data_IF_415303041193
#
_entry.id   IF_415303041193
#
_cell.length_a   1.000
_cell.length_b   1.000
_cell.length_c   1.000
_cell.angle_alpha   90.00
_cell.angle_beta   90.00
_cell.angle_gamma   90.00
#
_symmetry.space_group_name_H-M   'P 1'
#
loop_
_entity.id
_entity.type
_entity.pdbx_description
1 polymer ?
#
# COMPACT_ATOMS: atom_id res chain seq x y z
N UNK A 1 61.96 11.79 21.97
CA UNK A 1 61.35 12.12 20.60
C UNK A 1 60.09 11.11 20.56
N UNK A 2 58.80 11.66 21.61
CA UNK A 2 57.32 11.04 21.34
C UNK A 2 57.00 11.22 20.23
N UNK A 3 56.05 10.77 19.05
CA UNK A 3 55.61 10.19 17.79
C UNK A 3 54.39 10.15 18.06
N UNK A 4 53.08 11.50 18.12
CA UNK A 4 51.65 11.16 18.73
C UNK A 4 50.77 10.90 17.72
N UNK A 5 50.57 9.60 17.31
CA UNK A 5 50.09 8.70 16.46
C UNK A 5 48.00 9.32 16.70
N UNK A 6 48.10 10.43 15.70
CA UNK A 6 46.60 11.28 15.83
C UNK A 6 45.62 10.10 14.69
N UNK A 7 44.82 9.05 15.21
CA UNK A 7 44.11 8.23 13.88
C UNK A 7 42.86 9.17 13.47
N UNK A 8 42.59 9.00 12.19
CA UNK A 8 41.75 9.84 11.71
C UNK A 8 40.26 9.67 12.13
N UNK A 9 39.88 11.00 12.03
CA UNK A 9 38.55 11.56 12.50
C UNK A 9 37.36 10.49 11.72
N UNK A 10 36.36 10.11 12.75
CA UNK A 10 35.34 9.20 11.69
C UNK A 10 33.86 10.00 11.36
N UNK A 11 33.85 10.42 10.20
CA UNK A 11 33.10 11.75 10.12
C UNK A 11 31.59 10.75 10.41
N UNK A 12 31.00 10.96 11.02
CA UNK A 12 29.42 10.94 11.49
C UNK A 12 28.62 11.08 10.25
N UNK A 13 28.39 10.07 9.15
CA UNK A 13 27.14 9.75 8.41
C UNK A 13 25.79 10.76 8.79
N UNK A 14 25.24 11.77 8.17
CA UNK A 14 24.00 11.78 8.71
C UNK A 14 23.01 10.03 8.36
N UNK A 15 21.91 9.73 9.60
CA UNK A 15 21.14 9.12 9.34
C UNK A 15 19.91 8.98 8.10
N UNK A 16 20.35 7.84 7.11
CA UNK A 16 19.19 7.78 5.95
C UNK A 16 17.72 7.87 6.90
N UNK A 17 16.82 8.70 6.07
CA UNK A 17 15.58 8.69 6.39
C UNK A 17 15.13 7.61 5.45
N UNK A 18 14.00 6.74 5.78
CA UNK A 18 13.44 5.94 4.79
C UNK A 18 11.69 6.54 4.87
N UNK A 19 11.20 7.10 4.06
CA UNK A 19 10.08 7.25 4.11
C UNK A 19 9.28 6.29 3.37
N UNK A 20 8.77 5.55 4.28
CA UNK A 20 7.69 4.54 4.20
C UNK A 20 7.01 4.68 3.31
N UNK A 21 5.39 4.58 2.34
CA UNK A 21 4.69 4.38 1.64
C UNK A 21 3.66 5.00 2.76
N UNK A 22 3.60 6.37 2.12
CA UNK A 22 2.34 7.12 2.60
C UNK A 22 0.88 6.89 2.14
N UNK A 23 0.96 5.88 2.43
CA UNK A 23 -1.14 5.80 2.42
C UNK A 23 -1.45 6.38 3.44
N UNK A 24 -1.82 7.92 3.16
CA UNK A 24 -2.05 9.35 3.20
C UNK A 24 -3.97 8.85 3.32
N UNK A 25 -3.85 7.86 3.92
CA UNK A 25 -5.79 8.02 4.49
C UNK A 25 -5.65 9.21 5.29
N UNK A 26 -6.43 10.60 5.03
CA UNK A 26 -6.87 11.64 5.50
C UNK A 26 -7.38 11.00 6.77
N UNK A 27 -7.24 10.86 8.19
CA UNK A 27 -7.43 10.25 9.31
C UNK A 27 -8.32 11.72 9.65
N UNK A 28 -9.43 11.99 9.79
CA UNK A 28 -10.33 13.28 10.12
C UNK A 28 -9.45 13.30 11.50
N UNK A 29 -9.51 14.12 12.87
CA UNK A 29 -9.04 13.97 13.53
C UNK A 29 -9.99 13.50 14.89
N UNK A 30 -9.96 12.48 15.26
CA UNK A 30 -11.08 11.65 16.47
C UNK A 30 -11.29 12.15 17.57
N UNK A 31 -10.80 13.63 17.81
CA UNK A 31 -10.93 14.27 19.05
C UNK A 31 -11.63 15.13 19.37
N UNK A 32 -12.85 15.84 18.15
CA UNK A 32 -14.35 16.64 18.53
C UNK A 32 -15.71 16.13 18.84
N UNK A 33 -15.30 14.83 19.47
CA UNK A 33 -16.99 14.24 19.20
C UNK A 33 -17.18 13.78 20.77
N UNK A 34 -17.06 14.56 21.50
CA UNK A 34 -17.73 15.11 22.82
C UNK A 34 -17.53 16.63 23.42
N UNK A 35 -18.16 17.30 23.03
CA UNK A 35 -18.92 18.82 23.26
C UNK A 35 -19.54 19.39 22.32
N UNK A 36 -20.21 18.95 21.75
CA UNK A 36 -20.56 20.22 20.33
C UNK A 36 -22.56 19.78 20.26
N UNK A 37 -23.33 19.63 21.48
CA UNK A 37 -24.45 20.02 21.31
C UNK A 37 -24.77 21.16 22.21
N UNK A 38 -24.80 21.88 21.58
CA UNK A 38 -25.97 23.74 22.41
C UNK A 38 -25.33 24.76 21.09
N UNK A 39 -24.29 25.06 20.77
CA UNK A 39 -23.82 26.54 20.11
C UNK A 39 -23.99 26.46 18.45
N UNK A 40 -25.05 25.59 17.72
CA UNK A 40 -24.80 25.26 16.47
C UNK A 40 -26.19 26.56 15.53
N UNK A 41 -26.96 27.07 16.66
CA UNK A 41 -28.13 27.87 15.79
C UNK A 41 -27.88 29.36 15.67
N UNK A 42 -26.44 29.94 16.46
CA UNK A 42 -26.57 31.22 15.91
C UNK A 42 -25.40 31.91 14.44
N UNK A 43 -24.52 30.98 14.45
CA UNK A 43 -23.13 30.89 13.46
C UNK A 43 -23.54 30.95 11.75
N UNK A 44 -25.10 30.35 10.90
CA UNK A 44 -25.44 30.25 10.09
C UNK A 44 -26.24 31.56 9.51
N UNK A 45 -26.18 32.87 10.33
CA UNK A 45 -26.54 33.86 9.76
C UNK A 45 -25.41 34.52 9.07
N UNK A 46 -24.45 34.76 9.61
CA UNK A 46 -23.42 35.81 9.19
C UNK A 46 -22.37 35.15 8.15
N UNK A 47 -22.35 34.26 7.99
CA UNK A 47 -21.90 33.29 6.57
C UNK A 47 -22.35 33.87 5.33
N UNK A 48 -23.78 33.59 5.45
CA UNK A 48 -24.22 33.90 3.95
C UNK A 48 -24.62 35.50 3.69
N UNK A 49 -23.93 36.06 4.57
CA UNK A 49 -23.87 38.07 3.61
C UNK A 49 -22.41 38.40 3.10
N UNK A 50 -21.72 37.01 3.44
CA UNK A 50 -20.38 37.34 2.95
C UNK A 50 -19.83 37.28 1.51
N UNK A 51 -21.14 36.12 1.11
CA UNK A 51 -20.70 35.59 -0.53
C UNK A 51 -21.44 36.52 -1.36
N UNK A 52 -22.08 37.07 -1.55
CA UNK A 52 -22.58 37.85 -2.26
C UNK A 52 -21.41 38.95 -2.79
N UNK A 53 -20.24 39.32 -2.32
CA UNK A 53 -19.61 40.50 -2.13
C UNK A 53 -18.06 40.41 -3.33
N UNK A 54 -18.26 39.49 -3.13
CA UNK A 54 -16.63 38.47 -4.26
C UNK A 54 -16.91 38.51 -5.58
N UNK A 55 -18.23 37.80 -6.20
CA UNK A 55 -18.46 37.84 -7.57
C UNK A 55 -18.65 38.84 -8.42
N UNK A 56 -18.00 40.04 -7.89
CA UNK A 56 -18.18 41.21 -8.48
C UNK A 56 -17.00 41.35 -9.67
N UNK A 57 -15.52 40.95 -9.23
CA UNK A 57 -14.29 41.89 -9.21
C UNK A 57 -13.44 40.80 -10.69
N UNK A 58 -14.06 39.34 -11.16
CA UNK A 58 -13.23 38.73 -12.49
C UNK A 58 -13.91 39.36 -13.71
N UNK A 59 -14.23 40.38 -14.54
CA UNK A 59 -14.84 40.65 -15.59
C UNK A 59 -14.03 41.74 -16.30
N UNK A 60 -12.95 42.64 -15.60
CA UNK A 60 -12.00 43.90 -16.26
C UNK A 60 -10.23 43.08 -16.14
N UNK A 61 -9.95 42.68 -17.53
CA UNK A 61 -8.29 42.83 -17.94
C UNK A 61 -8.52 41.58 -18.42
N UNK A 62 -8.55 41.76 -20.16
CA UNK A 62 -7.86 42.23 -20.86
C UNK A 62 -7.06 42.59 -21.20
N UNK A 63 -5.78 41.73 -22.01
CA UNK A 63 -4.26 42.43 -22.63
C UNK A 63 -3.57 41.08 -22.69
N UNK A 64 -3.39 40.08 -24.14
CA UNK A 64 -2.96 40.71 -25.30
C UNK A 64 -1.51 40.48 -24.67
N UNK A 65 -0.25 39.66 -25.06
CA UNK A 65 1.09 40.44 -25.43
C UNK A 65 1.47 38.71 -26.02
N UNK A 66 2.10 38.84 -27.14
CA UNK A 66 3.05 37.90 -27.75
C UNK A 66 3.92 38.52 -28.63
N UNK A 67 5.34 38.08 -28.74
CA UNK A 67 5.73 37.13 -29.56
C UNK A 67 7.09 37.05 -28.83
N UNK A 68 8.53 35.74 -29.54
CA UNK A 68 8.77 35.45 -30.76
C UNK A 68 8.74 33.95 -30.56
N UNK A 69 9.03 32.85 -31.04
CA UNK A 69 9.35 32.70 -32.67
C UNK A 69 11.20 32.60 -32.21
N UNK A 70 11.75 31.60 -32.30
CA UNK A 70 13.14 31.09 -33.07
C UNK A 70 12.94 29.85 -33.47
N UNK A 71 13.59 29.98 -34.60
CA UNK A 71 13.44 28.50 -35.69
C UNK A 71 14.40 27.66 -35.64
N UNK A 72 14.50 26.40 -36.27
CA UNK A 72 15.66 25.81 -36.46
C UNK A 72 15.40 23.94 -35.76
N UNK A 73 15.47 22.77 -36.46
CA UNK A 73 15.55 22.41 -37.66
C UNK A 73 14.91 21.66 -37.97
N UNK A 74 13.94 20.87 -38.91
CA UNK A 74 13.42 20.05 -39.58
C UNK A 74 14.44 18.45 -40.13
N UNK A 75 14.10 17.76 -39.73
CA UNK A 75 14.00 16.68 -40.37
C UNK A 75 13.18 15.24 -40.38
N UNK A 76 11.58 15.25 -40.76
CA UNK A 76 11.03 14.27 -40.66
C UNK A 76 11.28 13.13 -41.34
N UNK A 77 10.26 12.14 -42.25
CA UNK A 77 9.14 11.13 -41.37
C UNK A 77 8.89 9.79 -42.04
N UNK A 78 8.19 9.21 -41.76
CA UNK A 78 6.73 9.32 -41.76
C UNK A 78 5.84 8.09 -40.71
N UNK A 79 4.89 8.51 -40.51
CA UNK A 79 3.96 7.82 -39.68
C UNK A 79 3.34 6.59 -40.03
N UNK A 80 3.72 5.95 -38.79
CA UNK A 80 2.27 4.82 -39.22
C UNK A 80 0.79 5.11 -38.66
N UNK A 81 -0.36 4.67 -39.39
CA UNK A 81 -1.01 4.87 -39.27
C UNK A 81 -1.98 4.05 -38.55
N UNK A 82 -2.88 4.95 -37.56
CA UNK A 82 -3.58 4.41 -36.54
C UNK A 82 -5.55 3.81 -37.42
N UNK A 83 -5.26 2.73 -37.06
CA UNK A 83 -7.03 2.45 -37.72
C UNK A 83 -7.89 2.91 -36.59
N UNK A 84 -9.30 3.60 -37.00
CA UNK A 84 -9.82 4.46 -36.03
C UNK A 84 -11.36 3.39 -36.03
N UNK A 85 -11.82 2.96 -34.80
CA UNK A 85 -12.47 2.29 -33.92
C UNK A 85 -13.82 3.31 -33.78
N UNK A 86 -14.86 2.46 -34.12
CA UNK A 86 -15.84 3.25 -33.95
C UNK A 86 -16.74 3.71 -32.42
N UNK A 87 -17.25 4.79 -32.63
CA UNK A 87 -18.06 5.35 -31.70
C UNK A 87 -19.25 4.69 -31.54
N UNK A 88 -19.12 4.21 -29.95
CA UNK A 88 -20.44 3.71 -29.66
C UNK A 88 -21.51 4.64 -29.00
N UNK A 89 -22.48 5.21 -29.41
CA UNK A 89 -23.63 6.10 -29.37
C UNK A 89 -24.94 5.34 -28.07
N UNK A 90 -25.12 5.32 -27.41
CA UNK A 90 -26.65 5.31 -26.77
C UNK A 90 -26.54 4.15 -25.79
N UNK A 91 -27.35 4.10 -24.63
CA UNK A 91 -28.24 5.26 -24.33
C UNK A 91 -28.26 5.40 -22.99
N UNK A 92 -28.97 6.14 -22.08
CA UNK A 92 -29.44 6.42 -20.85
C UNK A 92 -30.95 6.91 -21.34
N UNK A 93 -31.38 7.20 -20.23
CA UNK A 93 -32.03 6.18 -19.27
C UNK A 93 -33.01 5.23 -19.06
N UNK A 94 -33.50 4.45 -17.98
CA UNK A 94 -34.57 4.10 -17.62
C UNK A 94 -35.54 4.03 -15.66
N UNK A 95 -35.71 5.21 -15.16
CA UNK A 95 -36.27 4.65 -14.04
C UNK A 95 -37.15 3.81 -13.70
N UNK A 96 -37.67 2.85 -12.99
CA UNK A 96 -39.04 2.31 -12.85
C UNK A 96 -39.31 2.07 -11.08
N UNK A 97 -40.14 3.06 -10.65
CA UNK A 97 -40.43 2.78 -9.26
C UNK A 97 -40.97 1.60 -8.49
N UNK A 98 -40.74 1.94 -7.24
CA UNK A 98 -41.64 0.82 -6.25
C UNK A 98 -43.35 1.00 -6.59
N UNK A 99 -44.30 0.26 -5.72
CA UNK A 99 -44.09 -0.56 -4.41
C UNK A 99 -45.34 -2.03 -4.24
N UNK A 100 -45.20 -2.48 -3.47
CA UNK A 100 -46.71 -3.10 -2.98
C UNK A 100 -46.17 -4.60 -1.73
N UNK A 101 -46.92 -4.29 -0.71
CA UNK A 101 -46.50 -5.32 -0.03
C UNK A 101 -48.36 -6.70 0.14
N UNK A 102 -48.03 -7.76 0.64
CA UNK A 102 -49.29 -8.88 0.22
C UNK A 102 -49.39 -9.54 0.98
N UNK A 103 -50.03 -10.57 1.26
CA UNK A 103 -50.35 -10.24 3.06
C UNK A 103 -50.55 -12.24 3.62
N UNK A 104 -49.47 -12.24 5.11
CA UNK A 104 -50.08 -13.27 5.60
C UNK A 104 -51.24 -14.31 4.89
N UNK A 105 -50.66 -15.80 5.11
CA UNK A 105 -51.65 -16.72 4.95
C UNK A 105 -51.09 -17.76 5.57
N UNK A 106 -51.83 -18.16 6.33
CA UNK A 106 -52.19 -19.14 7.96
C UNK A 106 -51.81 -20.52 7.18
N UNK A 107 -50.92 -21.41 7.41
CA UNK A 107 -51.14 -23.00 7.92
C UNK A 107 -51.02 -24.40 6.81
N UNK A 108 -49.98 -25.41 6.60
CA UNK A 108 -50.17 -26.29 6.65
C UNK A 108 -48.88 -26.86 7.55
N UNK A 109 -48.68 -28.09 8.31
CA UNK A 109 -47.82 -28.68 8.52
C UNK A 109 -46.93 -29.08 7.35
N UNK A 110 -46.08 -29.14 7.13
CA UNK A 110 -45.33 -30.04 5.64
C UNK A 110 -44.74 -30.89 6.26
N UNK A 111 -44.47 -32.28 5.95
CA UNK A 111 -43.76 -33.13 6.95
C UNK A 111 -42.56 -33.09 6.61
N UNK A 112 -41.66 -32.73 7.68
CA UNK A 112 -40.25 -32.79 8.41
C UNK A 112 -39.61 -33.44 7.90
N UNK A 113 -39.14 -33.38 6.38
CA UNK A 113 -38.31 -33.87 5.58
C UNK A 113 -36.98 -33.77 6.18
N UNK A 114 -36.66 -34.54 7.29
CA UNK A 114 -34.86 -34.32 7.79
C UNK A 114 -34.08 -33.82 6.81
N UNK A 115 -33.39 -32.71 6.90
CA UNK A 115 -32.26 -32.50 6.21
C UNK A 115 -31.34 -33.29 6.54
N UNK A 116 -31.11 -33.93 5.02
CA UNK A 116 -29.93 -34.53 4.98
C UNK A 116 -28.68 -33.94 6.13
N UNK A 117 -28.24 -34.71 7.40
CA UNK A 117 -27.08 -34.22 8.22
C UNK A 117 -26.43 -33.60 7.14
N UNK A 118 -25.81 -32.47 7.04
CA UNK A 118 -24.96 -31.32 6.34
C UNK A 118 -23.82 -31.87 6.83
N UNK A 119 -22.84 -32.56 6.34
CA UNK A 119 -21.60 -33.10 5.98
C UNK A 119 -20.93 -32.14 6.72
N UNK A 120 -20.63 -31.57 7.72
CA UNK A 120 -19.23 -30.54 7.62
C UNK A 120 -18.37 -31.24 7.09
N UNK A 121 -18.17 -30.56 5.96
CA UNK A 121 -16.75 -30.64 5.33
C UNK A 121 -15.79 -30.69 6.07
N UNK A 122 -15.04 -32.31 6.26
CA UNK A 122 -13.86 -32.33 7.56
C UNK A 122 -13.21 -31.86 6.54
N UNK A 123 -12.45 -30.26 6.63
CA UNK A 123 -11.09 -29.66 5.84
C UNK A 123 -9.91 -30.65 6.47
N UNK A 124 -9.71 -31.73 6.21
CA UNK A 124 -8.33 -32.71 6.55
C UNK A 124 -7.17 -31.30 6.54
N UNK A 125 -7.25 -30.50 7.20
CA UNK A 125 -6.21 -29.75 7.18
C UNK A 125 -4.90 -30.93 7.64
N UNK A 126 -4.00 -31.13 6.50
CA UNK A 126 -3.16 -31.94 6.27
C UNK A 126 -1.96 -31.16 7.65
N UNK A 127 -1.69 -32.12 8.36
CA UNK A 127 -0.54 -32.05 9.25
C UNK A 127 1.00 -31.31 8.30
N UNK A 128 1.88 -30.04 8.99
CA UNK A 128 2.62 -29.71 8.21
C UNK A 128 3.34 -30.76 7.80
N UNK A 129 4.48 -31.26 6.59
CA UNK A 129 5.20 -32.98 6.93
C UNK A 129 6.18 -32.62 6.72
N UNK A 130 6.96 -31.05 7.15
CA UNK A 130 7.85 -30.29 6.86
C UNK A 130 8.66 -29.55 7.35
N UNK A 131 9.75 -29.34 7.58
CA UNK A 131 10.11 -27.61 8.06
C UNK A 131 9.41 -26.46 7.60
N UNK A 132 8.96 -25.17 8.10
CA UNK A 132 8.05 -24.40 7.26
C UNK A 132 9.43 -23.75 6.13
N UNK A 133 9.01 -23.43 4.62
CA UNK A 133 9.63 -22.64 4.14
C UNK A 133 9.20 -21.53 3.26
N UNK A 134 9.41 -21.10 2.70
CA UNK A 134 8.85 -19.69 2.14
C UNK A 134 10.21 -19.27 1.41
N UNK A 135 9.60 -19.19 -0.12
CA UNK A 135 10.73 -18.33 -1.39
C UNK A 135 10.24 -17.22 -2.02
N UNK A 136 11.19 -16.13 -2.57
CA UNK A 136 10.63 -15.34 -3.32
C UNK A 136 10.96 -16.38 -4.87
N UNK A 137 10.02 -15.98 -5.84
CA UNK A 137 9.98 -16.31 -7.12
C UNK A 137 10.25 -14.76 -8.17
N UNK A 138 9.36 -13.69 -7.80
CA UNK A 138 9.93 -12.48 -8.06
C UNK A 138 9.53 -11.33 -6.94
N UNK A 139 10.48 -10.23 -7.45
CA UNK A 139 11.58 -10.36 -8.25
C UNK A 139 12.68 -11.17 -7.86
N UNK A 140 13.64 -11.11 -9.36
CA UNK A 140 14.74 -11.95 -9.61
C UNK A 140 16.05 -11.30 -8.58
N UNK A 141 16.97 -12.11 -8.35
CA UNK A 141 18.23 -11.64 -7.87
C UNK A 141 19.12 -10.32 -8.79
N UNK A 142 19.34 -9.29 -8.13
CA UNK A 142 19.58 -8.12 -9.16
C UNK A 142 18.73 -7.37 -9.65
N UNK A 143 17.58 -7.70 -10.10
CA UNK A 143 16.12 -6.73 -10.63
C UNK A 143 16.48 -5.25 -10.07
N UNK A 144 16.33 -4.95 -11.18
CA UNK A 144 16.01 -3.58 -11.65
C UNK A 144 14.82 -3.09 -11.29
N UNK A 145 14.22 -2.03 -10.10
CA UNK A 145 12.36 -1.78 -10.08
C UNK A 145 12.86 -0.41 -10.07
N UNK A 146 11.73 0.01 -10.31
CA UNK A 146 11.63 1.71 -10.32
C UNK A 146 11.30 2.09 -9.04
N UNK A 147 10.62 1.16 -7.94
CA UNK A 147 10.17 1.65 -6.41
C UNK A 147 9.27 2.65 -6.72
N UNK A 148 8.71 3.84 -7.11
CA UNK A 148 7.44 4.57 -6.82
C UNK A 148 6.34 3.58 -7.18
N UNK A 149 5.79 2.72 -7.96
CA UNK A 149 4.64 2.12 -7.96
C UNK A 149 4.88 0.52 -7.01
N UNK A 150 6.07 0.80 -6.13
CA UNK A 150 6.08 -0.83 -5.42
C UNK A 150 6.86 -1.68 -6.34
N UNK A 151 6.82 -2.61 -5.50
CA UNK A 151 7.47 -4.11 -6.40
C UNK A 151 6.53 -5.24 -6.05
N UNK A 152 5.98 -5.85 -6.97
CA UNK A 152 5.17 -6.86 -7.36
C UNK A 152 6.11 -8.24 -6.63
N UNK A 153 5.85 -8.62 -5.06
CA UNK A 153 6.57 -9.74 -4.83
C UNK A 153 5.67 -10.86 -4.85
N UNK A 154 6.42 -11.88 -5.44
CA UNK A 154 5.79 -13.29 -5.80
C UNK A 154 6.09 -14.48 -5.06
N UNK A 155 5.95 -15.74 -4.22
CA UNK A 155 6.12 -16.69 -4.32
C UNK A 155 5.84 -18.05 -3.46
N UNK A 156 6.63 -18.88 -2.87
CA UNK A 156 6.09 -20.00 -2.95
C UNK A 156 6.44 -19.99 -1.16
N UNK A 157 5.56 -20.84 -0.41
CA UNK A 157 5.58 -21.54 1.00
C UNK A 157 4.69 -23.07 1.32
N UNK A 158 5.39 -23.30 2.06
CA UNK A 158 5.00 -24.59 2.35
C UNK A 158 5.23 -25.18 4.48
N UNK A 159 4.16 -25.72 4.63
CA UNK A 159 4.57 -25.99 5.94
C UNK A 159 4.42 -25.25 7.09
N UNK A 160 3.99 -24.05 7.01
CA UNK A 160 3.95 -23.03 7.76
C UNK A 160 3.06 -23.29 9.03
N UNK A 161 2.36 -24.24 8.90
CA UNK A 161 1.53 -24.81 10.65
C UNK A 161 0.58 -23.30 10.65
N UNK A 162 1.06 -22.79 12.22
CA UNK A 162 0.31 -21.67 12.71
C UNK A 162 1.07 -20.18 12.38
N UNK A 163 2.37 -19.87 11.73
CA UNK A 163 3.39 -19.70 11.51
C UNK A 163 2.74 -18.49 10.36
N UNK A 164 2.92 -17.34 10.16
CA UNK A 164 2.54 -16.17 8.96
C UNK A 164 3.73 -15.83 8.13
N UNK A 165 3.41 -15.33 6.87
CA UNK A 165 4.57 -15.14 6.22
C UNK A 165 4.41 -13.40 6.55
N UNK A 166 5.64 -12.81 6.94
CA UNK A 166 5.66 -11.00 6.52
C UNK A 166 6.89 -10.96 5.46
N UNK A 167 6.75 -9.57 4.83
CA UNK A 167 7.89 -8.85 4.16
C UNK A 167 8.85 -7.40 5.01
N UNK A 168 9.63 -7.72 4.54
CA UNK A 168 10.87 -7.21 5.06
C UNK A 168 11.76 -6.02 4.16
N UNK A 169 11.66 -5.09 3.91
CA UNK A 169 12.79 -4.17 3.19
C UNK A 169 13.82 -3.92 4.37
N UNK A 170 15.26 -4.83 3.92
CA UNK A 170 16.27 -4.73 4.40
C UNK A 170 17.61 -3.78 4.03
N UNK A 171 17.29 -2.17 4.28
CA UNK A 171 17.71 -1.18 3.72
C UNK A 171 19.46 -1.22 3.68
N UNK A 172 19.94 -0.30 2.75
CA UNK A 172 21.58 0.10 3.30
C UNK A 172 22.12 0.75 4.84
N UNK A 173 20.80 1.03 5.35
CA UNK A 173 21.25 1.95 6.98
C UNK A 173 21.48 0.05 7.84
N UNK A 174 21.26 -0.45 7.31
CA UNK A 174 20.82 -2.16 8.19
C UNK A 174 20.16 -2.28 8.85
N UNK A 175 18.82 -1.81 8.53
CA UNK A 175 17.72 -1.85 9.57
C UNK A 175 16.55 -2.72 8.01
N UNK A 176 15.99 -3.13 9.13
CA UNK A 176 14.66 -4.12 8.54
C UNK A 176 13.62 -3.53 8.87
N UNK A 177 12.75 -2.56 7.74
CA UNK A 177 11.45 -2.08 7.78
C UNK A 177 10.28 -2.94 7.20
N UNK A 178 9.13 -3.50 8.12
CA UNK A 178 7.72 -4.23 7.55
C UNK A 178 7.40 -3.19 6.90
N UNK A 179 7.39 -4.10 5.62
CA UNK A 179 6.64 -3.85 4.30
C UNK A 179 4.70 -4.05 4.55
N UNK A 180 4.60 -4.78 5.03
CA UNK A 180 3.14 -5.40 5.16
C UNK A 180 2.85 -4.34 6.24
N UNK A 181 0.80 -5.08 6.10
CA UNK A 181 0.33 -4.13 6.94
C UNK A 181 -0.29 -5.26 7.78
N UNK A 182 0.01 -6.70 7.54
CA UNK A 182 -0.65 -7.61 8.31
C UNK A 182 -0.17 -9.14 7.32
N UNK A 183 -0.30 -10.10 7.76
CA UNK A 183 -0.03 -11.65 7.82
C UNK A 183 -0.29 -11.86 5.52
N UNK A 184 0.44 -12.09 5.08
CA UNK A 184 0.79 -12.53 3.80
C UNK A 184 -0.30 -13.74 3.47
N UNK A 185 -1.20 -13.79 3.12
CA UNK A 185 -1.98 -14.54 2.71
C UNK A 185 -1.22 -15.14 1.54
N UNK A 186 -1.53 -17.27 2.06
CA UNK A 186 -0.75 -18.12 1.05
C UNK A 186 -2.26 -19.25 0.75
N UNK A 187 -1.97 -19.24 -0.59
CA UNK A 187 -3.03 -20.07 -1.58
C UNK A 187 -2.40 -21.05 -2.40
N UNK A 188 -2.67 -22.30 -2.18
CA UNK A 188 -2.35 -23.31 -2.93
C UNK A 188 -0.86 -22.97 -3.37
N UNK A 189 0.01 -23.06 -1.69
CA UNK A 189 1.47 -22.95 -1.55
C UNK A 189 2.12 -21.74 -2.22
N UNK A 190 1.25 -20.83 -2.64
CA UNK A 190 1.83 -19.26 -3.48
C UNK A 190 1.34 -18.55 -2.53
N UNK A 191 1.82 -17.55 -2.70
CA UNK A 191 1.30 -15.99 -2.11
C UNK A 191 2.12 -14.82 -3.17
N UNK A 192 1.37 -13.60 -3.14
CA UNK A 192 1.82 -12.50 -3.63
C UNK A 192 1.79 -11.32 -2.84
N UNK A 193 2.59 -10.52 -2.91
CA UNK A 193 2.09 -9.20 -1.68
C UNK A 193 3.02 -8.32 -2.91
N UNK A 194 2.09 -6.92 -3.04
CA UNK A 194 2.58 -5.80 -3.41
C UNK A 194 2.90 -4.82 -2.32
N UNK A 195 4.89 -4.66 -2.62
CA UNK A 195 5.45 -3.87 -1.57
C UNK A 195 5.09 -2.59 -2.01
N UNK A 196 4.74 -1.64 -1.17
CA UNK A 196 4.75 -0.21 -1.48
C UNK A 196 6.09 0.81 -1.91
N UNK A 197 6.35 1.77 -1.55
CA UNK A 197 7.78 2.46 -1.70
C UNK A 197 8.74 2.40 -1.35
N UNK A 198 10.25 1.77 -2.08
CA UNK A 198 11.16 1.25 -1.27
C UNK A 198 12.04 2.71 -0.87
N UNK A 199 12.38 2.58 0.08
CA UNK A 199 13.52 3.76 0.33
C UNK A 199 12.54 5.12 0.52
N UNK A 200 13.29 5.96 0.10
CA UNK A 200 13.06 7.58 0.54
C UNK A 200 12.75 8.29 -0.59
N UNK A 201 12.12 7.86 -1.84
CA UNK A 201 12.03 8.28 -3.37
C UNK A 201 13.67 8.38 -3.62
N UNK A 202 13.35 9.50 -4.36
CA UNK A 202 14.55 9.58 -5.54
C UNK A 202 16.06 9.43 -4.64
N UNK A 203 15.98 10.01 -3.57
CA UNK A 203 17.32 9.77 -3.13
C UNK A 203 18.12 8.50 -2.83
N UNK A 204 17.25 7.11 -3.11
CA UNK A 204 17.62 6.07 -2.69
C UNK A 204 17.86 5.49 -3.91
N UNK A 205 17.92 6.09 -5.57
CA UNK A 205 18.06 5.60 -7.06
C UNK A 205 19.43 5.48 -7.03
N UNK A 206 19.52 3.92 -7.77
CA UNK A 206 21.18 3.13 -7.34
C UNK A 206 21.39 2.42 -6.43
N UNK A 207 20.56 2.71 -5.17
CA UNK A 207 20.70 1.92 -3.80
C UNK A 207 20.19 0.56 -4.11
N UNK A 208 20.93 -0.50 -3.78
CA UNK A 208 20.34 -1.85 -3.21
C UNK A 208 19.84 -1.84 -1.94
N UNK A 209 18.25 -2.84 -2.06
CA UNK A 209 17.67 -2.78 -1.13
C UNK A 209 17.61 -4.62 -1.10
N UNK A 210 17.24 -5.34 0.14
CA UNK A 210 17.25 -6.79 0.08
C UNK A 210 15.68 -6.68 0.61
N UNK A 211 14.84 -7.67 -0.61
CA UNK A 211 13.32 -7.60 -0.04
C UNK A 211 13.81 -9.40 0.76
N UNK A 212 13.18 -9.35 1.54
CA UNK A 212 12.99 -10.19 2.58
C UNK A 212 11.94 -11.11 2.77
N UNK A 213 11.74 -12.00 2.33
CA UNK A 213 10.33 -12.88 3.53
C UNK A 213 10.93 -13.59 4.58
N UNK A 214 10.26 -13.80 5.95
CA UNK A 214 10.24 -13.63 7.24
C UNK A 214 9.08 -14.57 7.51
N UNK A 215 9.30 -15.49 8.14
CA UNK A 215 8.26 -16.35 8.95
C UNK A 215 8.29 -16.45 10.12
N UNK A 216 7.56 -16.21 10.29
CA UNK A 216 6.46 -15.26 12.31
C UNK A 216 5.79 -16.55 12.61
N UNK A 217 7.11 -16.79 13.67
CA UNK A 217 5.69 -17.39 14.66
C UNK A 217 4.96 -16.37 15.94
N UNK A 218 4.02 -16.85 16.26
CA UNK A 218 3.26 -16.36 17.36
C UNK A 218 4.18 -15.68 18.09
N UNK A 219 4.99 -15.53 18.64
CA UNK A 219 5.67 -14.18 19.60
C UNK A 219 6.59 -13.20 18.80
N UNK A 220 7.03 -13.47 17.45
CA UNK A 220 7.76 -12.65 16.20
C UNK A 220 5.99 -11.83 16.21
N UNK A 221 4.71 -12.11 15.79
CA UNK A 221 3.85 -11.69 15.82
C UNK A 221 3.20 -10.85 16.68
N UNK A 222 3.54 -11.19 17.96
CA UNK A 222 3.07 -10.67 18.94
C UNK A 222 4.22 -9.36 19.00
N UNK A 223 5.12 -9.38 19.14
CA UNK A 223 6.39 -8.46 18.91
C UNK A 223 6.11 -6.99 17.96
N UNK A 224 5.95 -8.23 16.77
CA UNK A 224 5.58 -6.87 15.91
C UNK A 224 4.03 -6.18 16.14
N UNK A 225 3.24 -6.40 16.53
CA UNK A 225 2.04 -6.10 16.74
C UNK A 225 1.69 -4.85 17.71
N UNK A 226 2.63 -5.44 18.88
CA UNK A 226 2.93 -4.47 20.02
C UNK A 226 3.99 -3.38 19.95
N UNK A 227 4.59 -3.18 19.06
CA UNK A 227 6.25 -2.19 18.28
C UNK A 227 5.28 -0.74 18.03
N UNK A 228 5.72 0.35 18.53
CA UNK A 228 5.00 1.52 18.01
C UNK A 228 5.73 1.66 16.92
N UNK A 229 4.96 2.09 16.29
CA UNK A 229 5.27 3.12 14.56
C UNK A 229 6.26 4.46 14.65
N UNK A 230 6.78 4.87 14.45
CA UNK A 230 7.99 5.91 14.62
C UNK A 230 6.97 6.96 13.88
N UNK A 231 7.53 7.92 13.83
CA UNK A 231 6.97 9.30 12.95
C UNK A 231 6.50 9.42 11.56
N UNK A 232 7.11 8.40 10.57
CA UNK A 232 6.88 8.02 9.46
C UNK A 232 6.32 7.04 9.81
N UNK A 233 5.62 6.51 10.43
CA UNK A 233 4.58 5.48 10.51
C UNK A 233 5.33 3.82 10.32
N UNK A 234 6.34 3.75 10.09
CA UNK A 234 7.03 2.34 10.01
C UNK A 234 7.53 1.94 11.41
N UNK A 235 7.34 0.02 11.07
CA UNK A 235 7.84 -0.51 12.18
C UNK A 235 9.43 -0.95 11.70
N UNK A 236 10.35 -0.54 12.42
CA UNK A 236 11.94 -1.30 12.33
C UNK A 236 12.71 -1.94 13.34
N UNK A 237 13.39 -2.46 13.04
CA UNK A 237 13.98 -3.28 13.81
C UNK A 237 15.58 -3.44 13.17
N UNK A 238 16.68 -3.27 13.66
CA UNK A 238 17.89 -3.22 13.34
C UNK A 238 18.78 -4.61 13.27
N UNK A 239 17.70 -5.76 13.88
CA UNK A 239 18.09 -7.10 13.76
C UNK A 239 16.61 -7.90 13.76
N UNK A 240 16.64 -9.03 13.42
CA UNK A 240 15.43 -9.67 13.07
C UNK A 240 15.19 -10.11 14.45
N UNK A 241 13.77 -9.72 15.04
CA UNK A 241 13.73 -10.16 16.62
C UNK A 241 13.44 -12.07 16.61
N UNK A 242 13.61 -12.56 17.90
CA UNK A 242 13.23 -13.74 18.30
C UNK A 242 11.84 -13.93 18.01
N UNK A 243 11.86 -15.71 17.07
CA UNK A 243 10.66 -15.98 16.44
C UNK A 243 10.50 -15.70 14.96
N UNK A 244 11.20 -14.44 14.52
CA UNK A 244 10.87 -13.97 13.10
C UNK A 244 11.79 -15.02 12.52
N UNK A 245 12.18 -15.64 11.55
CA UNK A 245 13.56 -16.20 10.94
C UNK A 245 12.93 -15.98 9.42
N UNK A 246 14.22 -15.07 9.04
CA UNK A 246 14.66 -15.18 7.54
C UNK A 246 14.26 -16.47 7.09
N UNK A 247 13.78 -16.37 5.91
CA UNK A 247 12.96 -17.56 5.21
C UNK A 247 13.81 -17.69 3.42
N UNK A 248 13.77 -16.38 2.88
CA UNK A 248 14.61 -15.93 1.90
C UNK A 248 14.81 -14.42 1.61
N UNK A 249 15.54 -14.04 1.15
CA UNK A 249 16.18 -12.72 0.61
C UNK A 249 16.39 -12.73 -0.79
N UNK A 250 16.16 -11.34 -1.14
CA UNK A 250 16.20 -11.15 -2.63
C UNK A 250 17.01 -9.76 -2.83
N UNK A 251 17.98 -9.26 -3.09
CA UNK A 251 18.43 -8.15 -3.28
C UNK A 251 18.06 -7.63 -5.03
N UNK A 252 17.48 -6.19 -4.70
CA UNK A 252 17.25 -5.21 -5.78
C UNK A 252 17.89 -4.12 -5.99
N UNK A 253 17.72 -3.38 -6.86
CA UNK A 253 18.25 -1.88 -7.15
C UNK A 253 17.07 -1.34 -7.68
N UNK A 254 17.21 0.08 -7.30
CA UNK A 254 16.35 0.93 -7.04
C UNK A 254 16.36 1.61 -8.43
N UNK A 255 15.84 2.00 -9.56
CA UNK A 255 16.06 2.95 -10.72
C UNK A 255 15.10 4.17 -10.75
N UNK A 256 15.56 5.46 -11.29
CA UNK A 256 14.86 6.23 -11.61
C UNK A 256 13.36 5.75 -12.19
N UNK A 257 12.18 6.95 -12.27
CA UNK A 257 10.78 6.40 -13.15
C UNK A 257 10.93 5.87 -14.60
#
# INVERSE_FOLDING_TARGET
>A
MSDENRGPFEGSRPPVRISGPAHRRVRAPWWTVLRLRRRHLAAWVVVGAALIAVVGQWVASGILDRPARNSGEWAGPPPYSLPSGPTVKGGSPSPTPSPTPSPSKVTAPKPQRRSPAQAEPRSSRRSPAGPPTARITAPSQGARVTGMIGVLMRGTAADLGGRQLRIFDFAPNGAYYLSDEGPIPVSGGQWSFRNGTIGDGTRDVGKSFVLTVVIADQSCQALIGSTPRDAQNNISFRTLPAGCREADGVRITKTAP
#
